data_IF_042351503042
#
_entry.id   IF_042351503042
#
_cell.length_a   1.000
_cell.length_b   1.000
_cell.length_c   1.000
_cell.angle_alpha   90.00
_cell.angle_beta   90.00
_cell.angle_gamma   90.00
#
_symmetry.space_group_name_H-M   'P 1'
#
loop_
_entity.id
_entity.type
_entity.pdbx_description
1 polymer ?
#
# COMPACT_ATOMS: atom_id res chain seq x y z
N UNK A 1 -9.40 -1.10 8.64
CA UNK A 1 -10.22 -1.33 8.62
C UNK A 1 -10.28 -0.32 7.07
N UNK A 2 -11.11 -0.81 6.15
CA UNK A 2 -11.57 -0.05 4.95
C UNK A 2 -12.80 0.72 4.88
N UNK A 3 -13.09 1.47 4.07
CA UNK A 3 -14.53 2.10 4.34
C UNK A 3 -15.29 1.18 3.42
N UNK A 4 -16.49 0.94 3.80
CA UNK A 4 -17.96 0.73 3.27
C UNK A 4 -17.76 0.50 1.87
N UNK A 5 -17.75 1.97 1.24
CA UNK A 5 -17.31 2.15 0.31
C UNK A 5 -16.23 3.23 -0.26
N UNK A 6 -15.40 3.05 -1.34
CA UNK A 6 -14.37 3.74 -1.64
C UNK A 6 -14.45 3.75 -3.07
N UNK A 7 -14.77 4.86 -4.33
CA UNK A 7 -14.30 4.88 -5.81
C UNK A 7 -12.89 5.93 -5.71
N UNK A 8 -12.25 5.65 -6.69
CA UNK A 8 -11.12 6.47 -7.04
C UNK A 8 -11.06 6.55 -8.29
N UNK A 9 -11.25 7.89 -9.25
CA UNK A 9 -11.32 8.13 -9.98
C UNK A 9 -9.98 9.27 -10.65
N UNK A 10 -9.05 8.55 -11.71
CA UNK A 10 -8.11 9.96 -12.09
C UNK A 10 -8.48 10.17 -13.51
N UNK A 11 -8.31 11.22 -13.69
CA UNK A 11 -9.19 12.34 -15.29
C UNK A 11 -10.37 11.63 -16.13
N UNK A 12 -11.15 11.33 -14.54
CA UNK A 12 -12.53 10.84 -15.26
C UNK A 12 -12.44 9.50 -15.30
N UNK A 13 -11.29 8.69 -15.54
CA UNK A 13 -11.43 7.20 -15.58
C UNK A 13 -10.97 6.47 -14.27
N UNK A 14 -11.94 5.54 -13.62
CA UNK A 14 -11.94 4.76 -12.62
C UNK A 14 -10.94 3.99 -12.53
N UNK A 15 -9.94 4.19 -11.06
CA UNK A 15 -8.77 2.87 -11.19
C UNK A 15 -9.25 2.46 -9.83
N UNK A 16 -10.16 2.33 -9.22
CA UNK A 16 -10.46 1.66 -8.18
C UNK A 16 -11.63 1.66 -7.79
N UNK A 17 -12.73 0.67 -7.39
CA UNK A 17 -13.96 1.04 -6.72
C UNK A 17 -13.62 -0.28 -5.69
N UNK A 18 -14.58 -0.38 -4.66
CA UNK A 18 -14.60 -1.27 -3.67
C UNK A 18 -16.15 -2.63 -4.01
N UNK A 19 -15.26 -3.65 -3.86
CA UNK A 19 -16.29 -4.53 -4.43
C UNK A 19 -16.67 -5.37 -2.94
N UNK A 20 -18.11 -5.54 -3.13
CA UNK A 20 -18.55 -6.20 -1.33
C UNK A 20 -16.90 -7.67 -1.39
N UNK A 21 -16.93 -7.95 -0.21
CA UNK A 21 -15.99 -9.15 0.00
C UNK A 21 -16.98 -10.46 -0.10
N UNK A 22 -16.24 -11.32 -0.74
CA UNK A 22 -16.62 -12.79 -0.44
C UNK A 22 -16.87 -13.16 0.93
N UNK A 23 -17.85 -13.51 1.07
CA UNK A 23 -17.84 -14.25 2.49
C UNK A 23 -16.61 -14.92 3.44
N UNK A 24 -16.14 -14.53 4.39
CA UNK A 24 -14.50 -14.57 5.15
C UNK A 24 -13.72 -14.30 4.42
N UNK A 25 -13.42 -13.40 3.62
CA UNK A 25 -12.91 -12.71 3.24
C UNK A 25 -12.67 -11.23 3.71
N UNK A 26 -11.48 -10.81 4.66
CA UNK A 26 -10.87 -9.57 4.62
C UNK A 26 -10.51 -8.71 3.43
N UNK A 27 -10.09 -7.24 3.28
CA UNK A 27 -9.75 -6.89 1.70
C UNK A 27 -8.49 -6.44 2.82
N UNK A 28 -7.24 -6.95 1.94
CA UNK A 28 -5.76 -6.09 2.10
C UNK A 28 -5.82 -4.58 1.97
N UNK A 29 -5.17 -4.16 2.49
CA UNK A 29 -5.03 -2.49 1.87
C UNK A 29 -3.22 -3.11 1.67
N UNK A 30 -3.80 -2.64 -0.04
CA UNK A 30 -3.05 -3.08 -0.84
C UNK A 30 -2.69 -1.26 -1.65
N UNK A 31 -1.77 -0.99 -2.15
CA UNK A 31 -1.90 0.66 -2.93
C UNK A 31 -2.26 0.20 -4.21
N UNK A 32 -2.99 0.89 -4.47
CA UNK A 32 -3.62 1.00 -6.27
C UNK A 32 -3.11 1.73 -7.05
N UNK A 33 -2.34 0.90 -8.14
CA UNK A 33 -1.67 1.91 -9.29
C UNK A 33 -2.38 2.85 -9.96
N UNK A 34 -1.91 3.65 -10.25
CA UNK A 34 -2.89 4.68 -11.13
C UNK A 34 -2.22 5.51 -12.56
N UNK A 35 -1.11 4.84 -12.43
CA UNK A 35 0.12 5.63 -13.53
C UNK A 35 -0.34 5.51 -15.04
N UNK A 36 -1.30 4.45 -15.23
CA UNK A 36 -1.93 4.44 -16.56
C UNK A 36 -2.23 5.27 -17.06
N UNK A 37 -3.72 6.10 -16.24
CA UNK A 37 -4.50 7.07 -16.20
C UNK A 37 -3.85 8.57 -16.16
N UNK A 38 -2.56 9.05 -15.81
CA UNK A 38 -1.85 9.96 -15.77
C UNK A 38 -1.61 10.48 -17.34
N UNK A 39 -1.90 11.62 -17.07
CA UNK A 39 -1.20 12.88 -18.38
C UNK A 39 0.03 13.73 -18.20
N UNK A 40 0.16 14.53 -18.81
CA UNK A 40 1.34 15.03 -18.85
C UNK A 40 0.39 16.35 -18.27
N UNK A 41 0.50 17.42 -17.55
CA UNK A 41 0.30 18.39 -16.81
C UNK A 41 0.01 17.79 -15.53
N UNK A 42 -1.30 18.42 -15.55
CA UNK A 42 -2.10 18.86 -14.42
C UNK A 42 -3.36 17.49 -14.61
N UNK A 43 -3.25 16.63 -13.42
CA UNK A 43 -4.03 15.20 -12.88
C UNK A 43 -5.34 15.63 -11.83
N UNK A 44 -6.37 15.28 -12.14
CA UNK A 44 -7.58 15.79 -11.03
C UNK A 44 -7.80 14.65 -10.20
N UNK A 45 -7.44 13.92 -9.48
CA UNK A 45 -7.55 13.00 -8.39
C UNK A 45 -9.00 13.14 -7.52
N UNK A 46 -10.44 12.34 -7.75
CA UNK A 46 -11.42 11.95 -7.48
C UNK A 46 -11.82 10.92 -6.57
N UNK A 47 -11.96 11.58 -5.66
CA UNK A 47 -12.32 10.04 -4.15
C UNK A 47 -13.93 10.35 -3.88
N UNK A 48 -14.61 9.61 -4.05
CA UNK A 48 -15.83 9.06 -3.47
C UNK A 48 -15.66 8.13 -2.14
N UNK A 49 -15.95 8.42 -0.88
CA UNK A 49 -16.03 7.57 -0.08
C UNK A 49 -17.40 7.67 0.76
N UNK A 50 -18.54 6.35 1.54
CA UNK A 50 -19.50 6.11 1.82
C UNK A 50 -18.68 5.63 2.98
N UNK A 51 -18.89 6.20 4.34
CA UNK A 51 -18.71 5.67 5.57
C UNK A 51 -19.16 6.37 6.19
N UNK A 52 -19.68 5.78 7.85
CA UNK A 52 -20.11 6.89 9.13
C UNK A 52 -18.44 7.36 9.58
N UNK A 53 -17.44 6.66 9.36
CA UNK A 53 -15.91 7.29 10.45
C UNK A 53 -15.16 7.90 9.02
N UNK A 54 -15.71 8.42 7.94
CA UNK A 54 -15.03 8.88 6.90
C UNK A 54 -13.73 9.65 6.98
N UNK A 55 -13.63 10.33 8.49
CA UNK A 55 -12.78 11.28 8.88
C UNK A 55 -11.64 10.47 10.04
N UNK A 56 -11.63 8.85 9.76
CA UNK A 56 -10.72 8.48 10.18
C UNK A 56 -9.51 7.48 9.20
N UNK A 57 -10.00 7.91 8.35
CA UNK A 57 -9.01 7.63 6.64
C UNK A 57 -8.27 8.12 6.03
N UNK A 58 -6.97 8.35 5.60
CA UNK A 58 -6.50 9.22 5.08
C UNK A 58 -5.51 8.58 3.80
N UNK A 59 -6.05 9.06 2.48
CA UNK A 59 -5.24 8.99 1.46
C UNK A 59 -4.06 9.48 0.95
N UNK A 60 -2.83 8.72 0.69
CA UNK A 60 -1.78 9.52 -0.57
C UNK A 60 -1.66 9.14 -1.71
N UNK A 61 -1.16 10.02 -2.09
CA UNK A 61 -0.57 9.84 -3.76
C UNK A 61 1.26 9.74 -3.21
N UNK A 62 1.45 8.50 -3.52
CA UNK A 62 2.92 8.33 -3.44
C UNK A 62 4.02 7.95 -5.32
N UNK A 63 4.90 8.45 -5.39
CA UNK A 63 5.67 8.56 -6.50
C UNK A 63 6.73 7.03 -6.21
N UNK A 64 6.28 5.87 -6.36
CA UNK A 64 7.11 4.68 -5.81
C UNK A 64 7.84 4.46 -6.90
N UNK A 65 8.92 3.27 -7.07
CA UNK A 65 9.36 3.01 -8.16
C UNK A 65 9.44 1.09 -7.96
N UNK A 66 8.86 0.73 -8.52
CA UNK A 66 8.16 -1.05 -8.81
C UNK A 66 10.19 -1.71 -8.38
N UNK A 67 10.53 -2.63 -7.12
CA UNK A 67 11.06 -3.24 -6.83
C UNK A 67 11.10 -5.27 -7.57
N UNK A 68 12.23 -5.34 -8.28
CA UNK A 68 11.41 -7.15 -8.78
C UNK A 68 12.34 -7.78 -7.02
N UNK A 69 11.70 -9.16 -6.79
CA UNK A 69 12.04 -9.70 -5.69
C UNK A 69 13.64 -9.65 -5.33
N UNK A 70 14.07 -9.76 -6.34
CA UNK A 70 15.89 -10.04 -6.57
C UNK A 70 16.32 -8.99 -5.60
N UNK A 71 15.61 -7.64 -6.37
CA UNK A 71 16.81 -6.40 -5.81
C UNK A 71 16.19 -5.84 -4.32
N UNK A 72 15.31 -6.41 -4.07
CA UNK A 72 14.67 -6.45 -2.54
C UNK A 72 15.65 -7.34 -1.20
N UNK A 73 15.95 -8.47 -1.88
CA UNK A 73 16.78 -9.73 -1.61
C UNK A 73 18.19 -9.17 -1.40
N UNK A 74 18.60 -8.72 -2.31
CA UNK A 74 20.36 -7.45 -2.34
C UNK A 74 19.73 -6.62 -1.29
N UNK A 75 18.91 -5.53 -0.70
CA UNK A 75 18.69 -5.14 -0.17
C UNK A 75 18.90 -5.24 1.74
N UNK A 76 18.00 -6.90 1.64
CA UNK A 76 18.10 -7.32 2.93
C UNK A 76 19.66 -7.62 3.59
N UNK A 77 20.24 -8.60 2.18
CA UNK A 77 21.51 -8.75 2.68
C UNK A 77 22.10 -8.02 2.82
N UNK A 78 22.32 -6.33 2.47
CA UNK A 78 22.95 -5.48 2.43
C UNK A 78 22.85 -5.19 4.10
N UNK A 79 21.98 -5.05 4.79
CA UNK A 79 21.05 -4.96 6.16
C UNK A 79 21.84 -6.10 7.13
N UNK A 80 23.09 -6.78 6.43
CA UNK A 80 22.59 -8.36 7.25
C UNK A 80 23.90 -8.51 8.05
N UNK A 81 24.85 -7.57 8.04
CA UNK A 81 26.17 -7.72 8.31
C UNK A 81 25.62 -7.50 9.98
N UNK A 82 24.80 -6.74 10.40
CA UNK A 82 24.64 -6.36 11.98
C UNK A 82 23.13 -6.75 12.42
N UNK A 83 22.44 -7.55 11.54
CA UNK A 83 21.24 -8.50 11.95
C UNK A 83 21.50 -9.47 12.56
N UNK A 84 22.30 -10.43 12.32
CA UNK A 84 22.97 -11.79 12.77
C UNK A 84 23.49 -11.56 14.25
N UNK A 85 24.44 -10.92 14.20
CA UNK A 85 24.55 -10.39 15.82
C UNK A 85 23.54 -9.98 16.91
N UNK A 86 23.01 -9.18 16.10
CA UNK A 86 21.93 -8.53 17.06
C UNK A 86 20.86 -9.65 17.63
N UNK A 87 20.25 -10.83 16.53
CA UNK A 87 19.42 -11.49 16.89
C UNK A 87 20.46 -12.72 18.17
N UNK A 88 21.33 -13.20 17.57
CA UNK A 88 22.31 -13.73 18.66
C UNK A 88 22.50 -13.37 19.98
N UNK A 89 22.66 -11.92 20.17
CA UNK A 89 22.61 -11.18 21.44
C UNK A 89 21.39 -11.27 22.70
N UNK A 90 20.02 -10.98 21.51
CA UNK A 90 18.80 -11.33 21.89
C UNK A 90 18.58 -12.94 22.72
N UNK A 91 19.16 -13.82 21.69
CA UNK A 91 18.85 -15.27 22.24
C UNK A 91 19.56 -15.35 23.63
N UNK A 92 20.94 -14.88 23.80
CA UNK A 92 22.01 -14.88 24.24
C UNK A 92 21.20 -14.20 25.87
N UNK A 93 20.32 -13.14 25.72
CA UNK A 93 20.22 -12.69 26.83
C UNK A 93 18.58 -13.32 27.51
N UNK A 94 18.27 -14.07 27.02
CA UNK A 94 17.06 -15.06 26.96
C UNK A 94 17.43 -16.24 27.67
N UNK A 95 18.61 -16.80 27.83
CA UNK A 95 19.14 -18.19 28.50
C UNK A 95 19.97 -17.24 29.69
#
# INVERSE_FOLDING_TARGET
>A
IWSSFLSVQVNGNEVFTTKVPLRGHKRRDVPQGMTANLRRGRNAVKVTAEDERRRDFLIAVVRTVPRKPRELVRAILQLGSSGAEASLERVRSLL
#
